data_IF_934874455971
#
_entry.id   IF_934874455971
#
_cell.length_a   1.000
_cell.length_b   1.000
_cell.length_c   1.000
_cell.angle_alpha   90.00
_cell.angle_beta   90.00
_cell.angle_gamma   90.00
#
_symmetry.space_group_name_H-M   'P 1'
#
loop_
_entity.id
_entity.type
_entity.pdbx_description
1 polymer ?
#
# COMPACT_ATOMS: atom_id res chain seq x y z
N UNK A 1 4.52 -33.61 18.17
CA UNK A 1 2.62 -33.71 18.31
C UNK A 1 1.94 -33.95 19.14
N UNK A 2 1.85 -33.63 20.69
CA UNK A 2 0.98 -33.98 22.21
C UNK A 2 0.21 -32.65 22.11
N UNK A 3 0.80 -31.37 21.46
CA UNK A 3 0.01 -29.87 21.95
C UNK A 3 -1.27 -29.64 20.84
N UNK A 4 -1.38 -29.97 19.58
CA UNK A 4 -2.47 -30.53 18.89
C UNK A 4 -3.81 -31.18 18.81
N UNK A 5 -3.36 -32.23 20.02
CA UNK A 5 -4.44 -32.77 20.35
C UNK A 5 -5.69 -32.08 21.21
N UNK A 6 -4.84 -31.48 22.32
CA UNK A 6 -5.69 -31.32 23.08
C UNK A 6 -6.19 -29.45 22.68
N UNK A 7 -5.94 -29.07 21.26
CA UNK A 7 -6.13 -28.28 21.06
C UNK A 7 -7.38 -28.62 19.52
N UNK A 8 -7.34 -29.29 19.06
CA UNK A 8 -8.82 -30.01 18.47
C UNK A 8 -9.83 -30.66 19.60
N UNK A 9 -9.50 -31.50 20.63
CA UNK A 9 -10.22 -31.19 21.71
C UNK A 9 -11.35 -30.23 22.13
N UNK A 10 -10.34 -29.60 22.57
CA UNK A 10 -11.35 -27.98 22.97
C UNK A 10 -11.99 -27.34 21.50
N UNK A 11 -11.69 -27.88 20.70
CA UNK A 11 -12.50 -27.54 19.53
C UNK A 11 -14.04 -28.07 19.06
N UNK A 12 -13.86 -29.13 20.16
CA UNK A 12 -14.72 -30.42 19.88
C UNK A 12 -16.15 -30.10 20.70
N UNK A 13 -16.23 -29.07 22.02
CA UNK A 13 -17.10 -29.09 23.07
C UNK A 13 -17.83 -27.54 22.79
N UNK A 14 -17.44 -26.68 21.90
CA UNK A 14 -18.70 -25.55 21.26
C UNK A 14 -19.08 -25.75 20.00
N UNK A 15 -18.66 -26.62 19.26
CA UNK A 15 -19.19 -27.52 18.45
C UNK A 15 -20.50 -27.88 18.51
N UNK A 16 -20.28 -29.09 19.53
CA UNK A 16 -21.89 -29.80 20.08
C UNK A 16 -22.48 -28.99 20.85
N UNK A 17 -22.30 -28.01 21.35
CA UNK A 17 -23.42 -27.02 21.94
C UNK A 17 -24.16 -26.36 21.05
N UNK A 18 -23.36 -25.83 19.79
CA UNK A 18 -23.93 -25.19 18.81
C UNK A 18 -25.19 -26.10 17.82
N UNK A 19 -24.33 -27.65 17.46
CA UNK A 19 -25.77 -28.52 16.73
C UNK A 19 -26.81 -29.13 17.78
N UNK A 20 -26.63 -28.81 19.46
CA UNK A 20 -27.65 -29.02 20.17
C UNK A 20 -28.88 -27.72 20.48
N UNK A 21 -28.54 -26.79 20.10
CA UNK A 21 -28.82 -25.49 20.07
C UNK A 21 -29.53 -25.49 19.10
N UNK A 22 -29.32 -25.75 17.82
CA UNK A 22 -29.51 -25.71 16.60
C UNK A 22 -31.20 -26.48 16.74
N UNK A 23 -30.74 -27.90 16.95
CA UNK A 23 -31.63 -28.73 17.66
C UNK A 23 -33.11 -28.52 17.69
N UNK A 24 -33.13 -27.96 19.01
CA UNK A 24 -33.93 -26.96 19.84
C UNK A 24 -34.43 -25.69 18.77
N UNK A 25 -33.88 -25.17 18.48
CA UNK A 25 -34.54 -24.17 17.66
C UNK A 25 -35.37 -24.38 16.39
N UNK A 26 -35.57 -25.62 15.62
CA UNK A 26 -35.96 -25.81 14.62
C UNK A 26 -37.59 -26.43 14.95
N UNK A 27 -38.17 -26.23 15.69
CA UNK A 27 -39.65 -26.36 16.31
C UNK A 27 -40.61 -25.66 15.50
N UNK A 28 -39.97 -24.15 15.00
CA UNK A 28 -41.01 -23.22 15.04
C UNK A 28 -40.56 -23.02 13.14
N UNK A 29 -41.94 -23.55 12.71
CA UNK A 29 -42.18 -23.31 11.55
C UNK A 29 -42.52 -21.65 10.78
N UNK A 30 -41.69 -21.61 10.15
CA UNK A 30 -42.02 -20.50 9.60
C UNK A 30 -43.22 -20.18 8.51
N UNK A 31 -44.00 -19.73 8.35
CA UNK A 31 -44.46 -19.63 7.25
C UNK A 31 -43.92 -18.39 6.53
N UNK A 32 -42.86 -18.81 5.29
CA UNK A 32 -42.40 -17.75 4.50
C UNK A 32 -43.45 -17.70 3.12
N UNK A 33 -43.85 -16.53 3.73
CA UNK A 33 -44.13 -15.79 2.16
C UNK A 33 -43.18 -15.81 1.32
N UNK A 34 -43.45 -16.04 -0.28
CA UNK A 34 -42.44 -15.81 -0.97
C UNK A 34 -41.60 -13.90 -1.14
N UNK A 35 -41.22 -13.42 -0.21
CA UNK A 35 -40.89 -12.13 -0.84
C UNK A 35 -39.02 -12.43 -1.79
N UNK A 36 -39.35 -12.19 -3.32
CA UNK A 36 -38.08 -12.18 -3.78
C UNK A 36 -36.61 -11.71 -3.16
N UNK A 37 -35.76 -12.36 -3.03
CA UNK A 37 -34.73 -11.76 -2.51
C UNK A 37 -33.72 -11.04 -3.07
N UNK A 38 -33.79 -9.53 -3.64
CA UNK A 38 -33.33 -8.90 -5.01
C UNK A 38 -31.81 -9.47 -4.23
N UNK A 39 -30.95 -10.27 -4.48
CA UNK A 39 -29.87 -10.56 -4.61
C UNK A 39 -29.03 -9.85 -5.47
N UNK A 40 -28.78 -8.70 -4.55
CA UNK A 40 -27.60 -7.33 -5.17
C UNK A 40 -26.21 -7.80 -5.40
N UNK A 41 -26.47 -8.54 -6.75
CA UNK A 41 -25.27 -9.03 -7.33
C UNK A 41 -24.45 -8.02 -8.05
N UNK A 42 -23.70 -7.80 -7.78
CA UNK A 42 -22.07 -6.56 -8.28
C UNK A 42 -21.91 -7.21 -9.86
N UNK A 43 -22.73 -7.98 -10.17
CA UNK A 43 -22.58 -8.04 -11.83
C UNK A 43 -23.87 -6.83 -12.18
N UNK A 44 -22.74 -5.95 -13.13
CA UNK A 44 -24.07 -5.12 -13.81
C UNK A 44 -24.66 -5.74 -14.83
N UNK A 45 -26.09 -6.25 -14.46
CA UNK A 45 -27.09 -6.83 -15.57
C UNK A 45 -26.99 -5.78 -16.25
N UNK A 46 -26.53 -6.58 -17.89
CA UNK A 46 -26.50 -5.57 -19.34
C UNK A 46 -28.29 -6.05 -19.06
N UNK A 47 -28.66 -4.83 -19.07
CA UNK A 47 -29.88 -4.30 -19.50
C UNK A 47 -29.67 -4.15 -21.09
N UNK A 48 -30.26 -4.49 -22.03
CA UNK A 48 -30.16 -3.97 -23.31
C UNK A 48 -30.90 -2.48 -23.27
N UNK A 49 -30.00 -1.57 -22.73
CA UNK A 49 -30.96 -0.36 -23.42
C UNK A 49 -31.39 -0.11 -24.45
N UNK A 50 -32.90 -0.22 -25.22
CA UNK A 50 -33.50 0.18 -25.98
C UNK A 50 -33.04 1.46 -26.81
N UNK A 51 -32.42 1.57 -27.46
CA UNK A 51 -31.73 2.49 -28.98
C UNK A 51 -33.04 3.01 -28.75
N UNK A 52 -32.79 4.30 -28.36
CA UNK A 52 -34.01 5.16 -27.83
C UNK A 52 -33.69 6.04 -29.83
N UNK A 53 -34.69 5.93 -30.39
CA UNK A 53 -34.74 6.48 -31.82
C UNK A 53 -34.55 7.77 -31.87
N UNK A 54 -33.73 8.61 -31.27
CA UNK A 54 -33.89 10.11 -31.23
C UNK A 54 -32.37 10.38 -31.39
N UNK A 55 -31.34 9.58 -32.25
CA UNK A 55 -30.39 9.92 -33.00
C UNK A 55 -30.56 10.69 -33.95
N UNK A 56 -31.58 11.13 -34.45
CA UNK A 56 -31.95 11.91 -35.69
C UNK A 56 -33.16 13.20 -35.67
N UNK A 57 -33.56 13.30 -34.37
CA UNK A 57 -33.98 14.71 -33.27
C UNK A 57 -32.73 15.80 -33.29
N UNK A 58 -33.50 16.77 -34.39
CA UNK A 58 -32.47 18.21 -33.90
C UNK A 58 -32.53 18.64 -33.00
N UNK A 59 -33.24 18.87 -32.02
CA UNK A 59 -33.40 19.50 -30.84
C UNK A 59 -32.19 18.46 -29.63
N UNK A 60 -32.61 17.18 -30.20
CA UNK A 60 -31.72 16.23 -29.31
C UNK A 60 -30.12 16.38 -29.78
N UNK A 61 -29.89 16.62 -30.71
CA UNK A 61 -28.57 16.95 -31.18
C UNK A 61 -27.77 18.19 -31.36
N UNK A 62 -28.87 19.12 -30.92
CA UNK A 62 -27.93 20.02 -29.98
C UNK A 62 -27.77 20.26 -29.03
N UNK A 63 -28.40 19.18 -28.52
CA UNK A 63 -28.60 19.02 -26.62
C UNK A 63 -27.33 18.38 -26.65
N UNK A 64 -26.52 17.69 -26.93
CA UNK A 64 -25.96 16.26 -27.23
C UNK A 64 -24.52 16.96 -27.44
N UNK A 65 -24.46 17.71 -28.54
CA UNK A 65 -23.50 18.90 -28.82
C UNK A 65 -23.06 19.81 -27.77
N UNK A 66 -23.88 20.55 -27.35
CA UNK A 66 -23.45 21.07 -26.25
C UNK A 66 -23.16 20.76 -24.77
N UNK A 67 -23.88 19.32 -24.34
CA UNK A 67 -22.88 18.55 -23.45
C UNK A 67 -21.59 18.54 -23.55
N UNK A 68 -21.36 17.40 -25.15
CA UNK A 68 -20.50 17.42 -25.31
C UNK A 68 -18.85 18.74 -25.43
N UNK A 69 -19.66 19.53 -26.17
CA UNK A 69 -18.69 20.39 -25.82
C UNK A 69 -18.42 20.96 -24.54
N UNK A 70 -19.27 21.09 -23.42
CA UNK A 70 -19.39 21.85 -22.30
C UNK A 70 -18.10 20.64 -21.15
N UNK A 71 -18.62 18.82 -22.11
CA UNK A 71 -17.81 18.08 -21.49
C UNK A 71 -16.28 17.88 -21.59
N UNK A 72 -16.02 18.39 -22.74
CA UNK A 72 -14.62 18.28 -23.85
C UNK A 72 -14.29 19.45 -23.11
N UNK A 73 -14.45 20.87 -22.73
CA UNK A 73 -13.88 21.68 -21.77
C UNK A 73 -13.50 21.28 -20.76
N UNK A 74 -14.57 20.87 -19.79
CA UNK A 74 -14.01 19.87 -18.40
C UNK A 74 -12.72 18.79 -18.15
N UNK A 75 -12.99 18.15 -19.44
CA UNK A 75 -11.65 17.49 -19.53
C UNK A 75 -10.78 17.61 -19.49
N UNK A 76 -10.52 18.57 -20.40
CA UNK A 76 -8.90 19.53 -20.79
C UNK A 76 -8.47 20.21 -19.69
N UNK A 77 -9.13 20.91 -19.06
CA UNK A 77 -9.15 21.71 -17.28
C UNK A 77 -8.48 20.22 -16.75
N UNK A 78 -9.65 19.27 -16.41
CA UNK A 78 -8.97 18.29 -15.50
C UNK A 78 -8.06 17.55 -15.84
N UNK A 79 -7.54 17.31 -17.33
CA UNK A 79 -5.86 17.02 -17.57
C UNK A 79 -5.08 17.47 -17.23
N UNK A 80 -5.44 19.22 -17.87
CA UNK A 80 -4.15 20.40 -17.93
C UNK A 80 -3.88 19.95 -15.91
N UNK A 81 -5.05 20.27 -15.02
CA UNK A 81 -4.63 20.32 -14.13
C UNK A 81 -3.70 18.89 -13.29
N UNK A 82 -4.24 17.92 -13.60
CA UNK A 82 -3.83 16.41 -13.55
C UNK A 82 -2.41 16.50 -13.63
N UNK A 83 -2.36 16.97 -15.31
CA UNK A 83 -0.55 16.88 -15.81
C UNK A 83 0.15 17.61 -14.74
N UNK A 84 -0.12 18.92 -15.05
CA UNK A 84 0.64 20.14 -13.92
C UNK A 84 0.95 19.59 -12.38
N UNK A 85 -0.44 18.70 -11.80
CA UNK A 85 0.05 18.21 -10.31
C UNK A 85 1.19 17.30 -10.46
N UNK A 86 0.96 16.25 -11.42
CA UNK A 86 1.51 15.04 -11.93
C UNK A 86 3.65 15.66 -11.68
N UNK A 87 3.83 16.50 -12.82
CA UNK A 87 4.93 17.36 -13.09
C UNK A 87 5.36 17.58 -11.76
N UNK A 88 5.14 18.42 -10.73
CA UNK A 88 5.26 18.94 -9.56
C UNK A 88 5.53 17.55 -8.46
N UNK A 89 4.63 16.46 -8.62
CA UNK A 89 5.35 15.74 -7.96
C UNK A 89 6.52 14.80 -8.25
N UNK A 90 6.10 14.81 -9.88
CA UNK A 90 8.09 14.20 -10.20
C UNK A 90 9.33 14.96 -9.44
N UNK A 91 9.20 16.08 -9.95
CA UNK A 91 10.36 17.23 -9.91
C UNK A 91 10.68 17.18 -8.27
N UNK A 92 9.14 17.16 -7.32
CA UNK A 92 9.40 17.29 -6.11
C UNK A 92 10.48 15.76 -5.38
N UNK A 93 9.74 14.64 -6.34
CA UNK A 93 10.96 13.24 -5.64
C UNK A 93 12.22 13.12 -6.45
N UNK A 94 12.27 13.87 -7.66
CA UNK A 94 13.78 14.02 -8.76
C UNK A 94 14.55 15.11 -7.71
N UNK A 95 13.96 15.94 -6.71
CA UNK A 95 14.67 16.67 -5.84
C UNK A 95 15.03 15.90 -4.56
N UNK A 96 14.18 14.98 -4.01
CA UNK A 96 14.25 14.44 -2.65
C UNK A 96 15.25 13.35 -2.67
N UNK A 97 15.42 12.75 -4.33
CA UNK A 97 16.49 11.63 -4.46
C UNK A 97 17.59 12.28 -4.33
N UNK A 98 17.68 13.32 -5.10
CA UNK A 98 19.17 14.22 -5.21
C UNK A 98 19.96 14.04 -3.94
N UNK A 99 18.76 15.04 -3.14
CA UNK A 99 19.15 15.02 -1.60
C UNK A 99 19.87 13.81 -0.57
N UNK A 100 19.02 12.75 -1.08
CA UNK A 100 19.51 11.43 -0.29
C UNK A 100 20.79 11.26 -0.92
N UNK A 101 20.87 11.19 -2.14
CA UNK A 101 22.20 10.99 -2.55
C UNK A 101 22.88 12.08 -2.35
N UNK A 102 23.34 12.80 -2.34
CA UNK A 102 23.90 14.22 -1.87
C UNK A 102 24.74 13.55 -0.11
N UNK A 103 23.19 13.69 0.70
CA UNK A 103 23.26 12.96 2.22
C UNK A 103 24.19 12.04 2.17
N UNK A 104 23.76 10.71 1.60
CA UNK A 104 24.45 9.40 1.62
C UNK A 104 26.06 9.72 1.31
N UNK A 105 26.44 10.39 0.34
CA UNK A 105 27.77 10.40 -0.41
C UNK A 105 28.46 11.10 1.09
N UNK A 106 28.28 12.22 1.37
CA UNK A 106 28.75 12.90 2.42
C UNK A 106 28.61 12.16 4.15
N UNK A 107 27.86 11.48 4.41
CA UNK A 107 27.77 10.30 5.29
C UNK A 107 28.80 9.49 5.16
N UNK A 108 28.97 8.65 3.62
CA UNK A 108 29.97 8.18 3.03
C UNK A 108 31.44 8.82 3.39
N UNK A 109 31.38 9.85 3.08
CA UNK A 109 33.05 10.07 3.15
C UNK A 109 33.69 10.92 4.62
N UNK A 110 32.41 11.42 5.55
CA UNK A 110 32.55 11.60 6.91
C UNK A 110 33.12 10.67 7.89
N UNK A 111 32.75 9.04 7.20
CA UNK A 111 32.99 8.18 7.96
C UNK A 111 34.16 7.48 7.63
N UNK A 112 34.36 7.61 6.21
CA UNK A 112 35.88 7.18 6.05
C UNK A 112 37.28 8.22 6.25
N UNK A 113 36.76 9.33 6.43
CA UNK A 113 37.47 10.74 7.46
C UNK A 113 37.77 9.79 8.89
N UNK A 114 36.55 9.74 9.55
CA UNK A 114 36.59 9.61 11.12
C UNK A 114 37.51 7.76 11.38
N UNK A 115 37.23 6.93 10.16
CA UNK A 115 38.12 5.88 10.49
C UNK A 115 39.09 5.69 10.28
N UNK A 116 39.80 6.61 9.01
CA UNK A 116 41.43 6.83 9.14
C UNK A 116 41.92 7.92 10.29
N UNK A 117 41.09 8.89 11.16
CA UNK A 117 40.95 9.96 11.88
C UNK A 117 41.54 8.43 13.18
N UNK A 118 40.53 8.09 13.13
CA UNK A 118 40.75 6.74 14.61
C UNK A 118 41.87 6.23 14.82
N UNK A 119 41.79 5.24 13.35
CA UNK A 119 43.26 4.50 13.01
C UNK A 119 44.33 5.23 14.09
N UNK A 120 44.59 6.37 13.44
CA UNK A 120 45.55 7.81 13.53
C UNK A 120 45.92 7.51 15.09
N UNK A 121 44.46 7.94 15.45
CA UNK A 121 44.30 8.20 16.96
C UNK A 121 44.68 7.04 17.90
N UNK A 122 43.81 6.17 17.47
CA UNK A 122 44.04 4.87 18.12
C UNK A 122 45.55 4.31 19.00
N UNK A 123 46.51 4.56 17.65
CA UNK A 123 47.82 4.60 17.95
C UNK A 123 48.45 5.47 19.27
N UNK A 124 48.27 6.23 19.40
CA UNK A 124 48.26 7.99 20.03
C UNK A 124 47.76 7.62 21.37
N UNK A 125 46.63 7.29 21.79
CA UNK A 125 45.73 7.04 23.27
C UNK A 125 45.69 5.82 23.63
N UNK A 126 46.41 4.88 24.24
CA UNK A 126 46.50 3.57 24.56
C UNK A 126 45.28 3.26 25.87
N UNK A 127 44.04 3.47 25.27
CA UNK A 127 42.98 3.55 25.97
C UNK A 127 42.17 1.95 25.59
N UNK A 128 42.45 1.02 26.03
CA UNK A 128 41.20 -0.34 25.45
C UNK A 128 40.26 -0.21 25.40
N UNK A 129 39.68 1.04 26.15
CA UNK A 129 38.05 1.60 26.24
C UNK A 129 37.86 2.55 25.52
N UNK A 130 38.51 2.97 24.99
CA UNK A 130 38.25 3.77 23.33
C UNK A 130 38.06 3.04 22.53
N UNK A 131 38.87 2.01 22.06
CA UNK A 131 38.70 1.11 21.07
C UNK A 131 38.03 0.41 21.12
N UNK A 132 37.03 -0.40 22.11
CA UNK A 132 36.21 -1.09 22.06
C UNK A 132 34.37 0.21 21.73
N UNK A 133 34.54 1.36 22.35
CA UNK A 133 33.84 2.35 22.08
C UNK A 133 33.34 2.78 20.38
N UNK A 134 34.56 2.86 19.91
CA UNK A 134 34.72 3.39 18.25
C UNK A 134 34.44 1.80 17.42
N UNK A 135 34.45 0.96 17.81
CA UNK A 135 34.26 -0.64 17.16
C UNK A 135 32.44 -0.71 17.50
N UNK A 136 31.85 -0.48 18.73
CA UNK A 136 30.44 -0.98 19.23
C UNK A 136 29.91 0.52 17.88
N UNK A 137 30.46 1.60 18.49
CA UNK A 137 29.84 2.90 17.02
C UNK A 137 29.95 2.56 15.56
N UNK A 138 30.76 1.64 15.35
CA UNK A 138 31.04 1.37 13.72
C UNK A 138 29.88 0.11 13.38
N UNK A 139 30.39 -0.95 14.46
CA UNK A 139 28.77 -1.89 14.41
C UNK A 139 27.75 -1.49 14.41
N UNK A 140 27.20 -0.25 15.30
CA UNK A 140 25.77 0.05 15.37
C UNK A 140 25.47 1.08 13.92
N UNK A 141 26.78 2.32 13.39
CA UNK A 141 26.52 2.63 11.92
C UNK A 141 26.54 1.40 10.83
N UNK A 142 27.45 0.52 10.69
CA UNK A 142 26.96 -1.06 9.95
C UNK A 142 25.79 -1.92 9.70
N UNK A 143 25.27 -1.53 11.26
CA UNK A 143 23.99 -2.57 11.47
C UNK A 143 22.79 -1.62 10.67
N UNK A 144 22.95 -0.16 11.19
CA UNK A 144 21.99 0.80 10.46
C UNK A 144 22.02 1.07 9.01
N UNK A 145 23.16 1.14 8.36
CA UNK A 145 22.99 1.24 6.82
C UNK A 145 22.77 -0.24 6.34
N UNK A 146 22.80 -1.58 6.63
CA UNK A 146 22.44 -2.62 6.14
C UNK A 146 21.11 -2.85 6.19
N UNK A 147 20.53 -2.22 7.66
CA UNK A 147 19.20 -2.16 7.51
C UNK A 147 18.12 -1.28 6.41
N UNK A 148 18.68 0.14 6.30
CA UNK A 148 18.70 0.80 5.05
C UNK A 148 18.71 0.36 3.76
N UNK A 149 19.84 -0.22 3.54
CA UNK A 149 19.93 -0.79 2.45
C UNK A 149 18.70 -1.72 1.85
N UNK A 150 18.17 -3.02 2.79
CA UNK A 150 17.69 -3.90 2.82
C UNK A 150 16.36 -3.12 2.50
N UNK A 151 15.78 -2.39 3.06
CA UNK A 151 14.54 -1.60 3.08
C UNK A 151 14.61 -0.86 1.57
N UNK A 152 15.57 -0.46 1.09
CA UNK A 152 15.53 0.33 -0.50
C UNK A 152 15.39 -0.73 -1.51
N UNK A 153 15.79 -1.53 -1.08
CA UNK A 153 15.61 -2.86 -1.78
C UNK A 153 14.11 -3.34 -2.03
N UNK A 154 13.12 -3.17 -1.14
CA UNK A 154 11.87 -3.52 -0.72
C UNK A 154 11.35 -2.72 -1.72
N UNK A 155 11.38 -1.50 -1.65
CA UNK A 155 10.45 -0.29 -1.97
C UNK A 155 10.59 -0.46 -3.63
N UNK A 156 12.03 -0.64 -4.43
CA UNK A 156 12.33 -1.07 -5.72
C UNK A 156 11.62 -1.84 -6.44
N UNK A 157 11.40 -3.01 -5.35
CA UNK A 157 10.85 -4.13 -5.42
C UNK A 157 8.96 -3.97 -6.04
N UNK A 158 8.30 -3.29 -4.72
CA UNK A 158 7.60 -2.90 -5.26
C UNK A 158 6.87 -1.60 -6.13
N UNK A 159 7.84 -0.79 -6.68
CA UNK A 159 7.27 -0.14 -7.08
C UNK A 159 7.45 -0.19 -8.80
N UNK A 160 8.50 -1.49 -8.67
CA UNK A 160 8.55 -2.50 -10.43
C UNK A 160 7.57 -3.48 -10.60
N UNK A 161 6.76 -3.66 -9.60
CA UNK A 161 5.47 -4.42 -9.47
C UNK A 161 4.30 -3.86 -10.59
#
# INVERSE_FOLDING_TARGET
MKLHYIKILLFSLPLNILVTSSYVHDKNKPYITPHTPTTTSRVLSECDIPTSNYDNDADMKSVKENFDRQTSQRFDEYEERMSKKRQKCKEQCEKDIKQIILKDKMEKSLAEKVEKGCLRCGCGLGGVAATLVMIIIYLVLRYRRKKKMNKKQQYTKLLNQ
#
